data_IF_757625724602
#
_entry.id   IF_757625724602
#
_cell.length_a   1.000
_cell.length_b   1.000
_cell.length_c   1.000
_cell.angle_alpha   90.00
_cell.angle_beta   90.00
_cell.angle_gamma   90.00
#
_symmetry.space_group_name_H-M   'P 1'
#
loop_
_entity.id
_entity.type
_entity.pdbx_description
1 polymer ?
#
# COMPACT_ATOMS: atom_id res chain seq x y z
N UNK A 1 26.65 8.17 37.74
CA UNK A 1 27.52 7.40 39.06
C UNK A 1 28.90 6.47 38.96
N UNK A 2 29.94 6.59 38.39
CA UNK A 2 30.87 5.90 37.92
C UNK A 2 31.48 4.89 38.77
N UNK A 3 31.23 3.46 38.90
CA UNK A 3 31.63 2.37 39.52
C UNK A 3 33.04 2.11 39.01
N UNK A 4 33.87 2.79 39.33
CA UNK A 4 35.61 1.84 39.05
C UNK A 4 35.75 0.19 39.75
N UNK A 5 35.95 -0.57 38.68
CA UNK A 5 36.00 -1.91 39.03
C UNK A 5 37.70 -1.79 39.40
N UNK A 6 37.84 -2.00 40.63
CA UNK A 6 39.04 -2.22 41.38
C UNK A 6 39.55 -3.36 41.38
N UNK A 7 40.34 -4.53 40.42
CA UNK A 7 40.35 -5.90 41.14
C UNK A 7 42.22 -5.46 41.43
N UNK A 8 42.58 -6.15 42.57
CA UNK A 8 43.48 -6.12 43.02
C UNK A 8 44.41 -7.03 42.33
N UNK A 9 45.92 -6.79 41.79
CA UNK A 9 46.90 -7.70 41.96
C UNK A 9 48.15 -8.12 42.78
N UNK A 10 47.25 -9.70 43.37
CA UNK A 10 48.39 -9.98 43.93
C UNK A 10 48.26 -11.48 43.91
N UNK A 11 49.75 -12.58 43.11
CA UNK A 11 49.77 -13.21 43.47
C UNK A 11 51.44 -13.19 43.50
N UNK A 12 51.97 -14.03 44.50
CA UNK A 12 53.24 -14.79 44.28
C UNK A 12 54.55 -14.97 43.13
N UNK A 13 55.38 -14.71 42.99
CA UNK A 13 56.72 -15.22 42.02
C UNK A 13 56.20 -17.22 42.74
N UNK A 14 56.94 -17.32 41.42
CA UNK A 14 57.41 -19.12 41.53
C UNK A 14 57.87 -19.22 40.40
N UNK A 15 58.71 -19.98 39.87
CA UNK A 15 59.65 -20.00 38.68
C UNK A 15 59.06 -21.67 38.34
N UNK A 16 59.88 -21.52 36.71
CA UNK A 16 59.92 -22.78 36.19
C UNK A 16 58.84 -23.17 35.34
N UNK A 17 59.41 -23.28 33.95
CA UNK A 17 58.82 -24.04 32.76
C UNK A 17 58.05 -22.75 31.26
N UNK A 18 58.85 -22.99 30.91
CA UNK A 18 59.03 -22.79 29.52
C UNK A 18 57.99 -23.69 28.54
N UNK A 19 56.42 -22.67 28.36
CA UNK A 19 55.52 -23.98 28.11
C UNK A 19 53.75 -23.08 28.31
N UNK A 20 54.12 -21.74 27.93
CA UNK A 20 52.90 -21.45 28.15
C UNK A 20 52.58 -19.74 27.66
N UNK A 21 53.16 -19.57 25.87
CA UNK A 21 53.35 -18.53 24.95
C UNK A 21 52.43 -17.99 24.25
N UNK A 22 51.78 -19.47 23.41
CA UNK A 22 51.04 -19.18 22.06
C UNK A 22 49.18 -19.08 22.74
N UNK A 23 48.79 -19.88 24.05
CA UNK A 23 47.30 -20.07 24.20
C UNK A 23 47.04 -18.79 25.04
N UNK A 24 47.29 -18.58 25.35
CA UNK A 24 47.60 -16.86 26.58
C UNK A 24 47.49 -15.98 25.21
N UNK A 25 47.63 -16.00 24.56
CA UNK A 25 48.06 -14.46 23.75
C UNK A 25 46.48 -14.91 22.70
N UNK A 26 46.37 -16.04 21.88
CA UNK A 26 45.13 -16.50 21.31
C UNK A 26 43.91 -16.29 22.35
N UNK A 27 43.96 -16.61 23.39
CA UNK A 27 42.53 -16.25 24.49
C UNK A 27 42.87 -14.43 24.70
N UNK A 28 43.77 -13.72 24.78
CA UNK A 28 43.83 -12.40 24.47
C UNK A 28 42.84 -11.68 23.38
N UNK A 29 43.54 -12.17 22.30
CA UNK A 29 42.83 -11.79 20.92
C UNK A 29 41.51 -12.24 20.76
N UNK A 30 40.73 -13.81 21.10
CA UNK A 30 39.48 -13.60 21.28
C UNK A 30 38.66 -12.89 22.42
N UNK A 31 38.99 -12.09 23.46
CA UNK A 31 38.54 -11.85 24.30
C UNK A 31 38.28 -10.55 23.66
N UNK A 32 39.18 -10.00 23.27
CA UNK A 32 39.13 -8.33 22.13
C UNK A 32 38.12 -8.47 21.42
N UNK A 33 38.45 -9.47 20.63
CA UNK A 33 36.85 -9.95 19.38
C UNK A 33 35.90 -9.86 20.25
N UNK A 34 35.72 -10.44 20.90
CA UNK A 34 34.61 -10.81 21.69
C UNK A 34 33.60 -9.52 22.24
N UNK A 35 34.29 -8.63 22.42
CA UNK A 35 34.18 -7.31 23.00
C UNK A 35 33.90 -6.38 21.88
N UNK A 36 34.59 -6.47 20.64
CA UNK A 36 34.31 -5.65 19.71
C UNK A 36 32.95 -6.13 18.82
N UNK A 37 32.73 -7.42 19.37
CA UNK A 37 31.67 -7.69 18.67
C UNK A 37 30.25 -7.27 19.42
N UNK A 38 30.63 -7.82 20.66
CA UNK A 38 29.66 -7.31 21.64
C UNK A 38 29.23 -5.57 21.83
N UNK A 39 30.11 -4.50 21.32
CA UNK A 39 29.98 -3.60 20.85
C UNK A 39 29.38 -3.18 19.77
N UNK A 40 29.60 -3.71 19.01
CA UNK A 40 29.16 -3.69 17.39
C UNK A 40 27.88 -3.80 17.57
N UNK A 41 26.72 -5.00 18.92
CA UNK A 41 25.33 -5.69 18.48
C UNK A 41 25.23 -4.60 19.47
N UNK A 42 25.70 -4.41 20.48
CA UNK A 42 24.88 -2.94 21.13
C UNK A 42 24.55 -1.58 20.74
N UNK A 43 25.71 -1.46 19.38
CA UNK A 43 24.98 -0.11 18.52
C UNK A 43 24.03 -0.38 17.71
N UNK A 44 24.01 -1.46 17.02
CA UNK A 44 22.88 -2.18 15.99
C UNK A 44 21.65 -1.94 16.91
N UNK A 45 21.85 -2.62 18.22
CA UNK A 45 20.54 -2.34 18.79
C UNK A 45 19.86 -1.08 19.05
N UNK A 46 21.31 -0.17 19.48
CA UNK A 46 20.48 1.02 19.28
C UNK A 46 20.16 1.78 18.34
N UNK A 47 20.61 2.11 16.92
CA UNK A 47 20.42 2.22 15.98
C UNK A 47 18.90 1.65 15.71
N UNK A 48 18.67 0.73 16.12
CA UNK A 48 17.29 -0.19 15.93
C UNK A 48 16.33 0.36 16.56
N UNK A 49 16.61 0.48 17.90
CA UNK A 49 15.29 1.42 19.02
C UNK A 49 15.29 2.93 18.87
N UNK A 50 16.30 3.35 17.60
CA UNK A 50 15.97 4.77 17.70
C UNK A 50 14.90 5.09 16.20
N UNK A 51 15.51 3.95 15.45
CA UNK A 51 14.46 3.81 14.21
C UNK A 51 13.47 3.55 14.62
N UNK A 52 12.79 2.37 15.40
CA UNK A 52 11.62 2.08 16.28
C UNK A 52 10.54 3.18 16.80
N UNK A 53 11.54 4.19 17.65
CA UNK A 53 10.79 5.38 18.20
C UNK A 53 10.69 6.80 16.99
N UNK A 54 11.26 6.11 16.04
CA UNK A 54 11.09 7.34 15.05
C UNK A 54 9.99 6.60 14.31
N UNK A 55 9.55 5.24 13.85
CA UNK A 55 8.40 5.12 13.44
C UNK A 55 7.42 5.32 14.04
N UNK A 56 7.45 5.33 15.25
CA UNK A 56 6.12 5.50 16.41
C UNK A 56 5.57 7.09 16.06
N UNK A 57 7.02 7.87 16.10
CA UNK A 57 6.62 9.57 16.19
C UNK A 57 6.01 9.47 14.88
N UNK A 58 6.45 9.19 13.75
CA UNK A 58 5.17 9.40 13.02
C UNK A 58 4.16 9.30 12.74
N UNK A 59 3.87 7.61 13.50
CA UNK A 59 2.55 7.59 13.37
C UNK A 59 1.70 8.27 14.51
N UNK A 60 2.16 9.11 15.15
CA UNK A 60 1.74 9.54 16.26
C UNK A 60 1.02 11.38 15.83
N UNK A 61 2.25 11.63 14.58
CA UNK A 61 1.72 12.83 13.91
C UNK A 61 1.02 12.49 12.46
N UNK A 62 0.55 11.14 12.10
CA UNK A 62 -0.23 11.29 11.21
C UNK A 62 -1.45 10.78 12.10
N UNK A 63 -1.74 10.11 13.22
CA UNK A 63 -3.23 10.27 13.90
C UNK A 63 -3.87 11.93 13.98
N UNK A 64 -2.66 12.79 14.38
CA UNK A 64 -2.72 13.96 15.33
C UNK A 64 -3.14 14.43 13.78
N UNK A 65 -2.90 14.10 12.40
CA UNK A 65 -3.46 15.11 10.79
C UNK A 65 -4.81 14.36 10.93
N UNK A 66 -4.48 13.46 10.47
CA UNK A 66 -5.80 12.73 10.34
C UNK A 66 -7.22 13.16 11.35
N UNK A 67 -7.09 13.09 12.79
CA UNK A 67 -8.02 14.18 13.78
C UNK A 67 -8.01 15.47 13.49
N UNK A 68 -7.13 16.37 13.30
CA UNK A 68 -7.28 17.55 12.78
C UNK A 68 -8.15 18.14 11.61
N UNK A 69 -8.00 17.07 10.64
CA UNK A 69 -8.23 17.05 9.22
C UNK A 69 -9.76 16.64 9.46
N UNK A 70 -10.43 15.22 10.43
CA UNK A 70 -11.74 15.01 10.79
C UNK A 70 -12.30 16.44 11.53
N UNK A 71 -11.80 17.00 12.62
CA UNK A 71 -12.05 18.05 13.48
C UNK A 71 -12.76 19.55 11.87
N UNK A 72 -11.72 20.19 11.27
CA UNK A 72 -12.20 20.46 10.34
C UNK A 72 -13.18 20.32 9.03
N UNK A 73 -13.25 19.39 9.55
CA UNK A 73 -14.54 18.66 8.70
C UNK A 73 -15.91 18.35 9.31
N UNK A 74 -16.19 18.12 10.12
CA UNK A 74 -16.98 18.35 11.68
C UNK A 74 -17.62 19.99 11.86
N UNK A 75 -16.64 20.42 11.69
CA UNK A 75 -16.57 22.49 11.79
C UNK A 75 -17.40 22.63 10.62
N UNK A 76 -17.21 22.34 9.34
CA UNK A 76 -17.73 22.73 8.08
C UNK A 76 -18.91 22.20 7.73
N UNK A 77 -19.37 20.99 8.57
CA UNK A 77 -20.57 20.46 8.08
C UNK A 77 -21.85 21.12 9.26
N UNK A 78 -21.22 21.59 10.55
CA UNK A 78 -21.83 22.75 11.26
C UNK A 78 -21.88 23.53 11.47
N UNK A 79 -21.08 24.34 10.43
CA UNK A 79 -21.32 25.61 9.32
C UNK A 79 -22.43 25.46 8.41
N UNK A 80 -22.78 24.65 7.86
CA UNK A 80 -23.64 24.51 6.68
C UNK A 80 -24.86 24.31 7.78
N UNK A 81 -25.16 23.33 8.37
CA UNK A 81 -26.20 22.86 9.10
C UNK A 81 -27.22 24.31 9.61
N UNK A 82 -26.15 25.06 10.46
CA UNK A 82 -27.10 26.61 10.63
C UNK A 82 -26.91 27.11 10.02
N UNK A 83 -26.39 27.41 8.60
CA UNK A 83 -26.86 27.82 7.39
C UNK A 83 -27.89 27.60 6.56
N UNK A 84 -28.53 26.08 6.58
CA UNK A 84 -29.72 25.68 6.47
C UNK A 84 -30.76 26.21 7.37
N UNK A 85 -30.52 25.84 8.85
CA UNK A 85 -31.50 26.28 10.33
C UNK A 85 -31.69 27.95 9.90
N UNK A 86 -31.02 28.83 9.23
CA UNK A 86 -31.25 30.38 9.47
C UNK A 86 -31.89 30.51 7.88
N UNK A 87 -32.30 29.87 6.74
CA UNK A 87 -32.77 30.03 5.85
C UNK A 87 -33.99 29.16 5.91
N UNK A 88 -34.53 28.35 6.77
CA UNK A 88 -36.13 27.78 7.24
C UNK A 88 -36.77 28.92 8.28
N UNK A 89 -36.15 29.06 8.90
CA UNK A 89 -36.70 30.36 10.25
C UNK A 89 -37.36 31.67 9.20
N UNK A 90 -36.91 31.81 7.76
CA UNK A 90 -37.63 33.22 7.09
C UNK A 90 -39.05 32.89 6.74
N UNK A 91 -39.19 31.32 6.41
CA UNK A 91 -40.61 31.14 6.06
C UNK A 91 -41.79 30.29 6.92
N UNK A 92 -41.81 31.00 7.63
CA UNK A 92 -43.12 30.81 8.80
C UNK A 92 -43.79 31.82 8.84
N UNK A 93 -44.72 32.09 7.79
CA UNK A 93 -45.66 33.06 7.92
C UNK A 93 -47.02 32.24 6.89
N UNK A 94 -48.12 32.42 7.94
CA UNK A 94 -49.38 31.86 6.92
C UNK A 94 -50.19 30.72 6.63
N UNK A 95 -50.74 30.43 6.65
CA UNK A 95 -52.21 29.18 6.27
C UNK A 95 -52.14 28.00 7.42
N UNK A 96 -53.50 28.19 8.08
CA UNK A 96 -54.35 27.05 8.51
C UNK A 96 -54.48 26.32 7.71
N UNK A 97 -54.68 25.07 7.65
CA UNK A 97 -55.69 24.08 6.85
C UNK A 97 -55.28 22.21 6.78
N UNK A 98 -56.00 21.91 8.01
CA UNK A 98 -55.76 20.41 8.17
C UNK A 98 -56.57 19.64 6.82
N UNK A 99 -55.78 19.53 5.98
CA UNK A 99 -55.86 18.56 4.85
C UNK A 99 -55.65 17.01 5.09
N UNK A 100 -56.45 15.95 4.95
CA UNK A 100 -56.01 15.02 5.00
C UNK A 100 -54.70 14.54 3.89
N UNK A 101 -53.25 14.34 4.32
CA UNK A 101 -52.55 13.46 3.77
C UNK A 101 -52.70 12.21 3.45
N UNK A 102 -53.67 11.79 2.24
CA UNK A 102 -52.86 10.84 1.75
C UNK A 102 -51.74 10.28 1.23
N UNK A 103 -51.57 8.99 2.02
CA UNK A 103 -50.32 8.48 1.39
C UNK A 103 -49.37 8.67 -0.20
N UNK A 104 -48.89 10.08 0.34
CA UNK A 104 -47.60 10.60 -1.02
C UNK A 104 -46.94 9.85 -1.09
N UNK A 105 -46.85 8.86 -1.63
CA UNK A 105 -45.01 7.66 -2.19
C UNK A 105 -43.93 8.82 -2.63
N UNK A 106 -43.30 8.15 -1.59
CA UNK A 106 -41.46 9.15 -1.80
C UNK A 106 -41.23 9.06 -3.11
N UNK A 107 -41.69 9.22 -4.06
CA UNK A 107 -41.24 9.46 -5.83
C UNK A 107 -39.73 10.21 -6.04
N UNK A 108 -39.21 10.67 -4.78
CA UNK A 108 -38.17 11.45 -5.17
C UNK A 108 -36.28 10.36 -5.38
N UNK A 109 -36.76 9.35 -4.88
CA UNK A 109 -36.11 8.26 -5.44
C UNK A 109 -35.23 7.96 -6.94
N UNK A 110 -36.18 8.57 -7.64
CA UNK A 110 -35.74 8.61 -9.56
C UNK A 110 -34.46 9.41 -9.88
N UNK A 111 -33.95 10.31 -9.31
CA UNK A 111 -33.19 11.08 -9.42
C UNK A 111 -31.81 10.70 -9.91
N UNK A 112 -31.36 9.84 -9.01
CA UNK A 112 -30.23 9.46 -8.35
C UNK A 112 -30.15 8.31 -9.27
N UNK A 113 -30.74 7.26 -9.59
CA UNK A 113 -30.76 5.94 -10.08
C UNK A 113 -30.79 6.51 -11.63
N UNK A 114 -31.44 7.29 -12.11
CA UNK A 114 -31.63 8.00 -13.68
C UNK A 114 -30.11 8.28 -13.60
N UNK A 115 -29.44 8.87 -13.28
CA UNK A 115 -28.34 9.54 -13.06
C UNK A 115 -27.13 9.00 -13.25
N UNK A 116 -27.27 7.98 -12.52
CA UNK A 116 -26.41 7.06 -12.28
C UNK A 116 -26.32 5.72 -13.58
N UNK A 117 -27.66 5.31 -14.14
CA UNK A 117 -28.28 4.76 -15.01
C UNK A 117 -27.98 5.39 -16.77
N UNK A 118 -27.81 6.97 -16.39
CA UNK A 118 -26.89 7.35 -17.40
C UNK A 118 -25.61 7.14 -17.89
N UNK A 119 -25.13 7.49 -16.91
CA UNK A 119 -23.35 7.01 -16.47
C UNK A 119 -23.19 5.80 -16.81
N UNK A 120 -23.68 4.76 -16.29
CA UNK A 120 -23.53 3.69 -16.60
C UNK A 120 -23.53 3.22 -18.27
N UNK A 121 -24.66 3.41 -18.75
CA UNK A 121 -24.44 3.97 -20.08
C UNK A 121 -23.83 4.67 -21.21
N UNK A 122 -23.37 5.31 -20.71
CA UNK A 122 -22.16 6.53 -21.40
C UNK A 122 -20.48 5.42 -20.74
N UNK A 123 -20.55 5.34 -19.84
CA UNK A 123 -19.38 4.32 -19.74
C UNK A 123 -19.32 3.24 -20.54
N UNK A 124 -20.52 1.94 -20.72
CA UNK A 124 -20.50 1.29 -21.50
C UNK A 124 -20.34 1.41 -22.51
N UNK A 125 -20.40 2.25 -23.02
CA UNK A 125 -19.87 2.92 -24.73
C UNK A 125 -18.11 3.03 -25.12
N UNK A 126 -17.65 2.76 -23.90
CA UNK A 126 -16.01 2.80 -23.75
C UNK A 126 -15.40 2.34 -23.00
N UNK A 127 -15.57 1.35 -22.66
CA UNK A 127 -14.82 0.01 -21.95
C UNK A 127 -13.91 -0.30 -21.78
N UNK A 128 -13.20 -0.47 -23.45
CA UNK A 128 -11.54 -0.83 -23.32
C UNK A 128 -10.92 0.30 -22.81
N UNK A 129 -10.49 1.38 -22.41
CA UNK A 129 -10.17 2.01 -22.62
C UNK A 129 -10.23 2.92 -21.39
N UNK A 130 -11.75 2.42 -20.66
CA UNK A 130 -12.45 2.89 -19.00
C UNK A 130 -11.74 1.49 -17.74
N UNK A 131 -11.73 0.34 -18.53
CA UNK A 131 -11.57 -0.40 -17.39
C UNK A 131 -10.29 -0.63 -16.83
N UNK A 132 -9.17 -0.31 -17.69
CA UNK A 132 -7.55 -0.25 -17.16
C UNK A 132 -7.31 0.79 -16.14
N UNK A 133 -7.81 1.73 -16.47
CA UNK A 133 -7.78 3.30 -15.12
C UNK A 133 -8.84 2.74 -14.03
N UNK A 134 -10.18 2.84 -14.24
CA UNK A 134 -10.87 1.50 -13.61
C UNK A 134 -9.95 1.48 -12.40
N UNK A 135 -9.21 -0.25 -13.01
CA UNK A 135 -9.20 -1.48 -12.00
C UNK A 135 -7.27 -0.28 -11.19
N UNK A 136 -6.99 0.09 -12.06
CA UNK A 136 -5.54 1.31 -11.11
C UNK A 136 -6.04 2.35 -10.15
N UNK A 137 -7.57 2.56 -10.60
CA UNK A 137 -8.06 3.26 -9.05
C UNK A 137 -8.36 2.87 -7.97
N UNK A 138 -9.37 1.56 -8.14
CA UNK A 138 -9.37 0.59 -6.67
C UNK A 138 -8.24 0.33 -5.75
N UNK A 139 -7.00 0.76 -6.35
CA UNK A 139 -5.68 0.63 -5.79
C UNK A 139 -4.80 2.10 -4.96
N UNK A 140 -5.75 2.64 -5.24
CA UNK A 140 -5.03 4.52 -4.39
C UNK A 140 -5.18 4.49 -3.33
N UNK A 141 -3.72 5.00 -3.08
CA UNK A 141 -3.70 5.04 -1.38
C UNK A 141 -4.75 5.52 -0.50
N UNK A 142 -5.26 6.97 -1.74
CA UNK A 142 -6.72 7.72 -0.43
C UNK A 142 -7.77 6.38 -0.69
N UNK A 143 -8.24 6.32 0.43
CA UNK A 143 -9.36 5.47 0.72
C UNK A 143 -10.94 5.72 0.40
N UNK A 144 -10.74 7.06 0.40
CA UNK A 144 -12.20 7.87 -0.23
C UNK A 144 -12.05 7.56 -1.45
N UNK A 145 -11.33 7.68 -2.32
CA UNK A 145 -10.93 7.45 -3.78
C UNK A 145 -11.46 5.78 -4.18
N UNK A 146 -10.66 4.95 -3.21
CA UNK A 146 -10.38 3.45 -3.53
C UNK A 146 -11.83 3.00 -3.37
N UNK A 147 -12.56 3.44 -2.40
CA UNK A 147 -14.37 3.09 -1.83
C UNK A 147 -14.89 3.59 -3.55
N UNK A 148 -15.08 4.80 -3.68
CA UNK A 148 -16.00 5.20 -4.85
C UNK A 148 -15.05 4.54 -6.19
N UNK A 149 -14.34 3.91 -6.89
CA UNK A 149 -14.05 3.08 -7.55
C UNK A 149 -14.34 2.07 -7.23
N UNK A 150 -14.49 1.45 -6.64
CA UNK A 150 -14.86 -0.26 -6.00
C UNK A 150 -15.88 -0.02 -6.40
N UNK A 151 -17.40 0.75 -5.47
CA UNK A 151 -18.36 1.05 -5.62
C UNK A 151 -18.82 0.63 -7.13
N UNK A 152 -17.88 1.90 -7.99
CA UNK A 152 -17.81 2.17 -9.36
C UNK A 152 -17.89 0.48 -10.17
N UNK A 153 -17.24 0.23 -9.77
CA UNK A 153 -16.34 -1.05 -10.14
C UNK A 153 -17.22 -2.26 -10.35
N UNK A 154 -17.83 -2.16 -9.11
CA UNK A 154 -19.09 -3.23 -8.32
C UNK A 154 -20.48 -2.89 -9.63
N UNK A 155 -20.96 -1.63 -9.88
CA UNK A 155 -21.96 -1.12 -10.45
C UNK A 155 -21.86 -1.15 -12.33
N UNK A 156 -20.76 -1.06 -12.05
CA UNK A 156 -20.07 -0.86 -14.32
C UNK A 156 -20.27 -2.73 -14.35
N UNK A 157 -19.09 -3.51 -13.64
CA UNK A 157 -18.77 -5.09 -14.17
C UNK A 157 -19.50 -6.09 -13.01
N UNK A 158 -20.86 -6.75 -13.65
CA UNK A 158 -21.37 -7.57 -13.53
C UNK A 158 -20.29 -8.98 -12.89
N UNK A 159 -19.29 -9.16 -13.64
CA UNK A 159 -18.35 -10.51 -13.45
C UNK A 159 -17.06 -9.85 -13.54
N UNK A 160 -16.63 -9.50 -12.21
CA UNK A 160 -15.20 -9.13 -12.79
C UNK A 160 -14.25 -10.11 -12.63
N UNK A 161 -14.00 -11.34 -12.67
CA UNK A 161 -12.95 -12.11 -13.23
C UNK A 161 -12.76 -12.00 -14.76
N UNK A 162 -14.49 -12.03 -15.02
CA UNK A 162 -14.54 -12.35 -16.79
C UNK A 162 -13.86 -11.00 -17.85
N UNK A 163 -14.52 -9.60 -16.93
CA UNK A 163 -14.45 -8.46 -17.73
C UNK A 163 -12.87 -8.60 -17.95
N UNK A 164 -11.97 -8.33 -16.57
CA UNK A 164 -10.17 -8.35 -16.39
C UNK A 164 -9.65 -9.35 -17.18
N UNK A 165 -10.27 -10.76 -17.35
CA UNK A 165 -9.70 -11.70 -18.85
C UNK A 165 -10.05 -10.54 -19.90
N UNK A 166 -10.74 -10.28 -20.08
CA UNK A 166 -11.62 -9.88 -21.57
C UNK A 166 -10.39 -8.53 -21.94
N UNK A 167 -10.16 -7.75 -21.10
CA UNK A 167 -9.39 -6.64 -20.83
C UNK A 167 -8.10 -6.52 -20.00
N UNK A 168 -7.37 -8.10 -19.78
CA UNK A 168 -5.96 -7.89 -19.31
C UNK A 168 -5.11 -7.56 -19.77
N UNK A 169 -4.95 -7.54 -21.42
CA UNK A 169 -3.97 -6.95 -22.17
C UNK A 169 -3.60 -5.55 -21.79
N UNK A 170 -4.83 -4.83 -22.31
CA UNK A 170 -4.89 -3.10 -21.67
C UNK A 170 -4.86 -2.99 -20.46
N UNK A 171 -4.82 -3.34 -19.46
CA UNK A 171 -4.96 -3.57 -18.08
C UNK A 171 -3.58 -4.02 -17.68
N UNK A 172 -3.02 -4.43 -18.16
CA UNK A 172 -1.53 -5.05 -18.11
C UNK A 172 -0.60 -3.50 -18.58
N UNK A 173 -0.78 -2.93 -19.81
CA UNK A 173 -0.03 -1.92 -20.26
C UNK A 173 -0.29 -0.81 -20.12
N UNK A 174 -1.64 0.23 -19.33
CA UNK A 174 -1.74 0.76 -18.50
C UNK A 174 -1.22 0.99 -17.31
N UNK A 175 -1.34 -0.07 -16.30
CA UNK A 175 -0.54 -0.35 -15.19
C UNK A 175 0.96 -0.30 -15.25
N UNK A 176 1.66 -1.22 -16.23
CA UNK A 176 2.77 -0.79 -16.39
C UNK A 176 3.79 0.32 -16.77
N UNK A 177 2.82 1.44 -18.00
CA UNK A 177 2.84 2.55 -17.92
C UNK A 177 2.55 3.77 -17.08
N UNK A 178 2.06 3.61 -16.44
CA UNK A 178 1.62 4.60 -15.13
C UNK A 178 2.70 4.10 -14.03
N UNK A 179 2.87 2.90 -13.58
CA UNK A 179 4.00 2.69 -12.54
C UNK A 179 5.13 3.15 -13.09
N UNK A 180 5.69 3.42 -14.20
CA UNK A 180 7.13 4.41 -14.99
C UNK A 180 6.83 5.61 -15.41
N UNK A 181 5.52 5.74 -15.91
CA UNK A 181 5.43 7.26 -16.21
C UNK A 181 4.49 8.29 -15.63
N UNK A 182 4.35 8.30 -14.33
CA UNK A 182 3.25 9.08 -13.89
C UNK A 182 4.15 9.78 -13.19
N UNK A 183 3.94 11.03 -13.06
CA UNK A 183 4.09 12.00 -12.02
C UNK A 183 3.94 12.15 -10.98
N UNK A 184 3.02 11.70 -9.95
CA UNK A 184 2.45 11.64 -9.28
C UNK A 184 2.92 10.21 -8.36
N UNK A 185 3.51 10.46 -7.27
CA UNK A 185 3.81 9.34 -6.26
C UNK A 185 2.63 8.42 -5.85
N UNK A 186 1.62 8.60 -6.13
CA UNK A 186 0.30 8.23 -5.95
C UNK A 186 -0.04 7.41 -7.00
N UNK A 187 -0.18 7.63 -7.95
CA UNK A 187 -0.23 6.55 -9.13
C UNK A 187 0.67 5.27 -9.52
N UNK A 188 1.71 5.79 -8.86
CA UNK A 188 2.87 4.64 -9.02
C UNK A 188 2.51 4.17 -7.77
N UNK A 189 2.49 3.68 -7.20
CA UNK A 189 1.87 3.28 -5.81
C UNK A 189 1.01 2.45 -5.81
N UNK A 190 -0.11 2.76 -6.52
CA UNK A 190 -1.56 2.53 -6.62
C UNK A 190 -1.11 1.10 -8.18
N UNK A 191 -0.25 1.73 -8.91
CA UNK A 191 0.27 0.58 -10.15
C UNK A 191 0.88 -0.23 -9.62
N UNK A 192 1.41 -0.13 -8.38
CA UNK A 192 2.30 -0.95 -7.77
C UNK A 192 1.80 -2.19 -6.90
N UNK A 193 0.61 -1.82 -5.96
CA UNK A 193 0.02 -2.36 -5.63
C UNK A 193 -0.93 -3.80 -6.59
N UNK A 194 -1.60 -2.66 -7.91
CA UNK A 194 -2.52 -3.11 -8.52
C UNK A 194 -1.31 -4.19 -9.57
N UNK A 195 0.03 -4.07 -9.97
CA UNK A 195 0.59 -5.36 -10.45
C UNK A 195 0.83 -6.50 -9.57
N UNK A 196 1.10 -6.43 -8.22
CA UNK A 196 0.56 -7.52 -7.00
C UNK A 196 -0.69 -7.58 -7.39
N UNK A 197 -1.47 -7.99 -7.27
CA UNK A 197 -3.08 -7.95 -7.05
C UNK A 197 -3.20 -8.71 -8.36
N UNK A 198 -2.87 -8.49 -9.95
CA UNK A 198 -2.82 -8.66 -11.21
C UNK A 198 -2.34 -10.24 -11.33
N UNK A 199 -1.10 -10.26 -10.73
CA UNK A 199 -0.20 -11.30 -11.45
C UNK A 199 -1.15 -12.87 -10.36
N UNK A 200 -1.73 -12.40 -9.21
CA UNK A 200 -1.97 -13.93 -8.41
C UNK A 200 -2.48 -15.19 -10.06
N UNK A 201 -2.57 -15.90 -9.44
CA UNK A 201 -3.21 -16.70 -10.33
C UNK A 201 -3.41 -16.55 -12.13
N UNK A 202 -2.59 -15.97 -12.61
CA UNK A 202 -2.75 -15.74 -14.10
C UNK A 202 -1.57 -16.80 -14.74
N UNK A 203 -1.89 -17.15 -15.73
CA UNK A 203 -0.78 -17.95 -16.63
C UNK A 203 -0.21 -17.35 -17.46
N UNK A 204 1.33 -17.67 -17.84
CA UNK A 204 1.86 -17.21 -19.18
C UNK A 204 1.44 -17.07 -20.12
N UNK A 205 0.37 -17.67 -20.74
CA UNK A 205 -0.20 -17.31 -21.90
C UNK A 205 -0.92 -16.05 -22.12
N UNK A 206 -1.17 -15.80 -20.69
CA UNK A 206 -2.26 -14.26 -20.65
C UNK A 206 -0.95 -13.08 -19.96
N UNK A 207 0.33 -13.34 -19.44
CA UNK A 207 0.83 -12.01 -19.51
C UNK A 207 1.97 -12.15 -20.29
N UNK A 208 2.85 -12.78 -20.92
CA UNK A 208 3.68 -13.43 -21.45
C UNK A 208 4.26 -11.97 -22.39
N UNK A 209 2.98 -11.42 -23.20
CA UNK A 209 2.95 -10.04 -24.14
C UNK A 209 3.67 -9.04 -23.62
N UNK A 210 2.69 -8.62 -22.09
CA UNK A 210 3.65 -7.62 -20.93
C UNK A 210 4.50 -7.46 -20.15
N UNK A 211 4.68 -8.81 -19.82
CA UNK A 211 6.06 -9.20 -18.70
C UNK A 211 7.23 -8.40 -18.46
N UNK A 212 7.73 -8.19 -19.68
CA UNK A 212 9.04 -7.61 -19.97
C UNK A 212 8.91 -5.94 -19.32
N UNK A 213 8.06 -5.21 -19.54
CA UNK A 213 7.48 -4.33 -19.48
C UNK A 213 6.88 -3.93 -17.64
N UNK A 214 6.33 -4.91 -17.27
CA UNK A 214 5.81 -5.35 -15.99
C UNK A 214 7.14 -5.01 -15.06
N UNK A 215 8.24 -6.32 -15.41
CA UNK A 215 9.55 -6.63 -14.59
C UNK A 215 10.38 -5.04 -14.94
N UNK A 216 10.21 -4.30 -15.76
CA UNK A 216 11.17 -3.06 -15.51
C UNK A 216 10.27 -1.87 -15.21
N UNK A 217 9.27 -2.02 -15.14
CA UNK A 217 7.97 -1.27 -14.46
C UNK A 217 8.57 -1.46 -12.50
N UNK A 218 8.31 -2.69 -12.30
CA UNK A 218 8.79 -3.03 -11.36
C UNK A 218 10.21 -2.55 -10.26
N UNK A 219 11.02 -2.98 -11.37
CA UNK A 219 12.85 -2.73 -10.56
C UNK A 219 12.65 -1.27 -10.70
N UNK A 220 11.81 -0.28 -11.47
CA UNK A 220 11.90 1.11 -11.18
C UNK A 220 11.68 1.34 -9.77
N UNK A 221 10.22 0.82 -9.76
CA UNK A 221 9.55 1.53 -8.41
C UNK A 221 10.42 1.07 -7.41
N UNK A 222 10.67 -0.38 -6.81
CA UNK A 222 11.83 -0.39 -6.10
C UNK A 222 12.51 0.48 -5.56
N UNK A 223 13.54 1.08 -6.67
CA UNK A 223 13.87 2.41 -6.45
C UNK A 223 13.27 3.89 -6.23
N UNK A 224 12.35 4.03 -6.12
CA UNK A 224 11.27 4.91 -6.32
C UNK A 224 11.58 5.82 -4.68
N UNK A 225 11.63 7.03 -5.25
CA UNK A 225 12.72 8.56 -4.13
C UNK A 225 11.11 8.16 -3.15
N UNK A 226 9.97 7.77 -3.02
CA UNK A 226 9.18 7.74 -1.79
C UNK A 226 8.57 6.25 -1.31
N UNK A 227 9.29 6.19 0.33
CA UNK A 227 9.52 4.55 0.98
C UNK A 227 8.13 3.88 0.61
N UNK A 228 6.90 4.49 0.66
CA UNK A 228 5.51 3.66 0.70
C UNK A 228 5.10 2.93 -1.02
N UNK A 229 5.74 3.83 -2.01
CA UNK A 229 5.38 3.40 -3.63
C UNK A 229 6.79 2.07 -3.26
N UNK A 230 8.08 1.80 -2.36
CA UNK A 230 8.97 1.00 -2.48
C UNK A 230 8.43 -0.04 -1.74
N UNK A 231 7.63 0.26 -0.77
CA UNK A 231 6.68 -0.31 0.54
C UNK A 231 6.04 -1.54 -0.58
N UNK A 232 4.86 -0.63 -1.29
CA UNK A 232 3.95 -1.32 -2.23
C UNK A 232 4.93 -2.31 -3.41
N UNK A 233 5.83 -2.08 -3.72
CA UNK A 233 6.84 -2.44 -4.86
C UNK A 233 7.07 -3.57 -4.42
N UNK A 234 7.49 -4.17 -3.45
CA UNK A 234 8.27 -5.39 -2.78
C UNK A 234 6.66 -6.23 -3.22
N UNK A 235 5.26 -5.93 -2.72
CA UNK A 235 4.23 -6.95 -3.21
C UNK A 235 4.53 -7.29 -4.95
N UNK A 236 4.30 -6.34 -5.51
CA UNK A 236 4.91 -6.49 -7.27
C UNK A 236 6.14 -7.45 -7.33
N UNK A 237 7.30 -7.08 -6.93
CA UNK A 237 8.20 -7.81 -6.54
C UNK A 237 8.10 -9.38 -6.77
N UNK A 238 7.51 -9.45 -5.57
CA UNK A 238 7.32 -11.19 -4.82
C UNK A 238 6.15 -11.53 -6.34
N UNK A 239 5.35 -11.56 -6.41
CA UNK A 239 4.05 -11.69 -7.63
C UNK A 239 4.75 -12.15 -8.97
N UNK A 240 5.63 -10.59 -9.49
CA UNK A 240 6.77 -11.10 -10.48
C UNK A 240 7.77 -12.37 -10.10
N UNK A 241 8.20 -12.55 -9.04
CA UNK A 241 9.09 -13.63 -8.85
C UNK A 241 8.57 -15.02 -9.06
N UNK A 242 7.07 -15.08 -8.46
CA UNK A 242 6.51 -16.75 -8.25
C UNK A 242 6.00 -16.22 -9.76
N UNK A 243 5.42 -15.59 -10.70
CA UNK A 243 4.78 -15.90 -12.14
C UNK A 243 6.48 -16.57 -12.85
N UNK A 244 7.74 -15.93 -12.65
CA UNK A 244 9.05 -16.39 -13.08
C UNK A 244 9.17 -17.36 -12.79
N UNK A 245 8.80 -18.13 -11.55
CA UNK A 245 9.45 -19.10 -10.99
C UNK A 245 8.33 -20.72 -11.84
N UNK A 246 7.21 -19.96 -11.98
CA UNK A 246 6.40 -20.90 -13.07
C UNK A 246 6.74 -21.31 -14.48
N UNK A 247 7.12 -20.44 -14.53
CA UNK A 247 7.63 -20.27 -15.99
C UNK A 247 9.02 -21.23 -15.95
N UNK A 248 9.56 -21.59 -15.16
CA UNK A 248 10.93 -22.44 -15.14
C UNK A 248 10.20 -23.94 -14.84
N UNK A 249 9.01 -24.20 -13.99
CA UNK A 249 8.51 -25.33 -14.21
C UNK A 249 8.09 -26.62 -14.96
N UNK A 250 8.93 -27.29 -15.31
CA UNK A 250 8.80 -28.41 -16.39
C UNK A 250 7.91 -28.18 -17.00
N UNK A 251 6.22 -28.85 -16.12
CA UNK A 251 5.37 -28.99 -16.52
C UNK A 251 4.17 -27.99 -17.10
N UNK A 252 4.77 -26.74 -16.62
CA UNK A 252 4.22 -25.78 -17.25
C UNK A 252 5.06 -25.19 -18.78
N UNK A 253 5.78 -25.72 -18.58
CA UNK A 253 6.86 -25.59 -20.27
C UNK A 253 5.88 -26.78 -21.09
N UNK A 254 5.85 -27.87 -20.73
CA UNK A 254 5.33 -28.60 -21.39
C UNK A 254 3.38 -28.40 -22.30
N UNK A 255 2.86 -27.84 -21.34
CA UNK A 255 1.34 -26.75 -21.28
C UNK A 255 1.34 -26.53 -22.99
N UNK A 256 2.76 -25.35 -22.51
CA UNK A 256 2.82 -24.14 -23.87
C UNK A 256 3.12 -25.15 -25.21
N UNK A 257 4.36 -26.02 -24.72
CA UNK A 257 4.88 -26.38 -26.05
C UNK A 257 3.76 -27.62 -26.76
N UNK A 258 2.62 -27.83 -26.63
CA UNK A 258 1.52 -28.13 -26.76
C UNK A 258 1.60 -29.75 -26.46
N UNK A 259 1.86 -30.39 -25.69
CA UNK A 259 2.23 -31.53 -25.23
C UNK A 259 1.12 -33.02 -25.87
#
# INVERSE_FOLDING_TARGET
SSSRFSVASSWGGGGGGSGWSEAGAAASVFAVELERETCRRRAAAETLRAMEAEEEREKEKDEKTEKKENEEKEEKNNGKERNLKSNNDKNVADEEGEEDIEDLDLSYGTDIDVVQKQLTQQLRSNMSDFIPKLYRLQFDPNTEVQEAMSALWRILVDDPRQALSAHLPSVLADVAKEATASRTWRGRQAAASAISELLIGRRWSEIGSNFEALYVATIRLLDDVKDSVRGAAVGAAKSLRNCALRLVDPYEQRQRDGG
#
